data_IF_101794887664
#
_entry.id   IF_101794887664
#
_cell.length_a   1.000
_cell.length_b   1.000
_cell.length_c   1.000
_cell.angle_alpha   90.00
_cell.angle_beta   90.00
_cell.angle_gamma   90.00
#
_symmetry.space_group_name_H-M   'P 1'
#
loop_
_entity.id
_entity.type
_entity.pdbx_description
1 polymer ?
#
# COMPACT_ATOMS: atom_id res chain seq x y z
N UNK A 1 -10.01 0.39 -9.37
CA UNK A 1 -10.48 1.15 -10.83
C UNK A 1 -9.68 0.24 -12.13
N UNK A 2 -10.13 0.09 -12.76
CA UNK A 2 -10.12 -0.91 -13.68
C UNK A 2 -8.82 -0.20 -15.25
N UNK A 3 -7.78 -0.24 -15.97
CA UNK A 3 -7.30 0.53 -16.40
C UNK A 3 -7.37 -0.53 -17.54
N UNK A 4 -7.75 -0.11 -18.84
CA UNK A 4 -7.93 -0.76 -19.79
C UNK A 4 -6.83 -0.42 -21.13
N UNK A 5 -6.12 -1.62 -21.94
CA UNK A 5 -5.60 -1.02 -23.08
C UNK A 5 -6.01 -2.63 -24.07
N UNK A 6 -6.49 -1.57 -25.32
CA UNK A 6 -6.64 -1.98 -26.50
C UNK A 6 -8.57 -2.27 -26.36
N UNK A 7 -9.13 -1.92 -25.30
CA UNK A 7 -10.62 -2.40 -24.89
C UNK A 7 -10.85 -3.14 -23.95
N UNK A 8 -9.77 -3.80 -23.74
CA UNK A 8 -9.12 -4.45 -22.47
C UNK A 8 -9.12 -4.65 -21.54
N UNK A 9 -9.49 -4.99 -20.56
CA UNK A 9 -9.12 -4.86 -18.54
C UNK A 9 -7.55 -5.16 -18.78
N UNK A 10 -6.69 -4.45 -18.31
CA UNK A 10 -5.11 -4.86 -18.39
C UNK A 10 -4.65 -5.21 -16.47
N UNK A 11 -5.63 -4.01 -15.87
CA UNK A 11 -4.71 -4.36 -14.50
C UNK A 11 -6.21 -3.40 -13.19
N UNK A 12 -6.21 -3.97 -12.37
CA UNK A 12 -6.87 -3.55 -11.10
C UNK A 12 -5.91 -2.81 -10.18
N UNK A 13 -6.49 -1.82 -10.38
CA UNK A 13 -5.91 -0.90 -8.92
C UNK A 13 -6.61 -0.78 -7.47
N UNK A 14 -6.33 -1.01 -6.22
CA UNK A 14 -6.71 -0.42 -5.19
C UNK A 14 -7.57 1.17 -5.39
N UNK A 15 -6.66 2.07 -5.98
CA UNK A 15 -6.71 3.13 -5.89
C UNK A 15 -6.86 3.85 -7.13
N UNK A 16 -8.12 4.51 -7.24
CA UNK A 16 -8.19 5.53 -8.38
C UNK A 16 -7.29 6.40 -8.88
N UNK A 17 -6.54 6.98 -7.99
CA UNK A 17 -5.28 7.72 -8.06
C UNK A 17 -4.27 7.32 -8.67
N UNK A 18 -3.88 5.72 -8.21
CA UNK A 18 -2.73 5.12 -8.64
C UNK A 18 -3.31 5.08 -9.91
N UNK A 19 -4.69 4.79 -10.39
CA UNK A 19 -4.72 4.22 -11.69
C UNK A 19 -4.49 4.97 -12.37
N UNK A 20 -5.27 6.84 -12.27
CA UNK A 20 -4.65 7.99 -13.10
C UNK A 20 -3.73 8.13 -13.32
N UNK A 21 -2.40 7.73 -12.28
CA UNK A 21 -1.42 8.65 -11.75
C UNK A 21 -0.75 7.49 -13.69
N UNK A 22 -0.99 5.95 -12.88
CA UNK A 22 -0.18 4.94 -13.92
C UNK A 22 -1.07 4.90 -15.04
N UNK A 23 -2.12 5.18 -15.48
CA UNK A 23 -2.55 5.60 -16.99
C UNK A 23 -1.88 6.82 -17.67
N UNK A 24 -1.79 8.05 -16.87
CA UNK A 24 -0.93 9.18 -17.52
C UNK A 24 0.37 9.13 -17.70
N UNK A 25 0.85 8.05 -16.94
CA UNK A 25 2.45 7.33 -17.13
C UNK A 25 2.67 6.57 -18.26
N UNK A 26 1.56 5.60 -18.46
CA UNK A 26 1.81 4.89 -19.78
C UNK A 26 1.71 5.90 -21.15
N UNK A 27 0.68 7.11 -21.11
CA UNK A 27 0.13 7.56 -21.76
C UNK A 27 1.49 8.47 -22.34
N UNK A 28 2.39 9.09 -21.61
CA UNK A 28 3.75 10.00 -21.46
C UNK A 28 5.02 9.00 -22.26
N UNK A 29 4.85 7.66 -21.86
CA UNK A 29 5.95 6.78 -22.04
C UNK A 29 5.43 6.34 -23.78
N UNK A 30 3.94 6.25 -23.94
CA UNK A 30 3.53 5.30 -25.24
C UNK A 30 3.86 7.13 -26.29
N UNK A 31 4.06 8.35 -25.97
CA UNK A 31 4.22 9.20 -26.56
C UNK A 31 5.48 9.58 -27.42
N UNK A 32 6.49 8.96 -26.14
CA UNK A 32 7.78 9.18 -26.02
C UNK A 32 8.92 8.79 -27.19
N UNK A 33 9.65 9.03 -27.68
CA UNK A 33 10.69 8.86 -28.35
C UNK A 33 10.96 7.52 -27.77
N UNK A 34 11.50 6.28 -28.78
CA UNK A 34 12.02 4.95 -28.26
C UNK A 34 13.08 4.80 -27.30
N UNK A 35 14.27 5.93 -27.46
CA UNK A 35 15.38 5.86 -26.46
C UNK A 35 15.34 6.95 -25.66
N UNK A 36 13.93 7.63 -25.08
CA UNK A 36 13.90 7.91 -23.72
C UNK A 36 12.60 7.36 -22.92
N UNK A 37 11.84 6.12 -23.59
CA UNK A 37 11.30 5.37 -23.33
C UNK A 37 11.83 4.53 -21.53
N UNK A 38 12.94 4.15 -21.55
CA UNK A 38 13.66 3.38 -20.27
C UNK A 38 13.77 4.67 -19.22
N UNK A 39 14.27 5.40 -19.87
CA UNK A 39 15.04 6.70 -19.14
C UNK A 39 13.74 7.33 -17.72
N UNK A 40 12.45 7.56 -18.98
CA UNK A 40 11.27 8.04 -17.95
C UNK A 40 10.65 6.70 -17.51
N UNK A 41 11.00 5.61 -17.30
CA UNK A 41 10.08 4.49 -16.75
C UNK A 41 11.34 4.71 -15.46
N UNK A 42 12.55 4.54 -15.36
CA UNK A 42 13.23 4.28 -14.15
C UNK A 42 13.26 6.15 -13.66
N UNK A 43 12.85 7.20 -13.99
CA UNK A 43 12.83 8.44 -13.28
C UNK A 43 11.20 8.46 -12.80
N UNK A 44 10.45 7.81 -13.29
CA UNK A 44 8.65 7.34 -12.78
C UNK A 44 9.33 6.30 -11.32
N UNK A 45 10.09 5.53 -11.24
CA UNK A 45 10.07 4.24 -10.12
C UNK A 45 10.94 5.37 -9.32
N UNK A 46 12.24 6.45 -9.65
CA UNK A 46 13.14 7.04 -8.44
C UNK A 46 11.72 7.91 -7.76
N UNK A 47 10.73 8.68 -8.73
CA UNK A 47 10.05 9.53 -7.90
C UNK A 47 9.06 9.05 -7.12
N UNK A 48 8.36 7.67 -7.16
CA UNK A 48 7.84 7.02 -5.66
C UNK A 48 8.53 6.85 -4.92
N UNK A 49 9.79 6.80 -4.86
CA UNK A 49 11.03 6.74 -3.68
C UNK A 49 11.35 8.00 -2.93
N UNK A 50 10.77 9.17 -3.45
CA UNK A 50 11.33 10.40 -3.26
C UNK A 50 10.55 10.79 -1.41
N UNK A 51 11.87 10.46 -0.54
CA UNK A 51 11.36 10.25 1.00
C UNK A 51 10.80 11.73 1.05
N UNK A 52 11.46 12.87 0.77
CA UNK A 52 11.24 14.42 0.98
C UNK A 52 9.84 14.75 0.54
N UNK A 53 9.39 14.15 -0.39
CA UNK A 53 8.02 14.34 -1.03
C UNK A 53 6.80 13.36 -0.15
N UNK A 54 7.45 12.42 0.13
CA UNK A 54 6.59 11.06 0.85
C UNK A 54 6.41 12.15 2.04
N UNK A 55 7.69 12.63 3.18
CA UNK A 55 7.09 12.67 4.32
C UNK A 55 6.66 14.34 4.34
N UNK A 56 6.52 15.50 3.12
CA UNK A 56 5.73 16.71 3.63
C UNK A 56 4.26 16.10 2.69
N UNK A 57 3.92 15.31 2.42
CA UNK A 57 2.49 14.82 2.12
C UNK A 57 1.93 14.12 3.00
N UNK A 58 2.63 13.22 3.59
CA UNK A 58 2.25 12.68 5.11
C UNK A 58 1.96 13.57 6.12
N UNK A 59 3.00 14.49 6.34
CA UNK A 59 2.59 15.95 7.25
C UNK A 59 1.38 16.23 7.06
N UNK A 60 1.18 17.16 5.88
CA UNK A 60 -0.38 17.40 5.26
C UNK A 60 -1.61 16.26 5.21
N UNK A 61 -1.44 15.19 5.19
CA UNK A 61 -2.74 14.16 5.29
C UNK A 61 -2.19 13.97 6.29
N UNK A 62 -1.69 14.07 7.22
CA UNK A 62 -1.93 14.25 8.79
C UNK A 62 -2.79 14.85 9.58
N UNK A 63 -2.23 16.25 9.53
CA UNK A 63 -2.82 17.87 9.36
C UNK A 63 -4.43 17.62 9.15
N UNK A 64 -4.47 17.57 8.05
CA UNK A 64 -5.87 17.51 7.57
C UNK A 64 -6.62 16.70 7.91
N UNK A 65 -6.60 15.87 8.02
CA UNK A 65 -7.48 13.99 8.49
C UNK A 65 -7.22 14.36 10.18
N UNK A 66 -6.92 15.49 11.14
CA UNK A 66 -6.75 15.43 12.50
C UNK A 66 -8.16 15.27 13.02
N UNK A 67 -9.52 16.22 12.32
CA UNK A 67 -10.49 16.44 12.77
C UNK A 67 -11.25 14.97 12.22
N UNK A 68 -11.11 14.85 11.08
CA UNK A 68 -12.04 13.19 10.59
C UNK A 68 -11.61 12.39 11.97
N UNK A 69 -9.82 12.35 11.93
CA UNK A 69 -10.17 11.06 12.68
C UNK A 69 -10.63 10.96 13.96
N UNK A 70 -10.64 12.11 14.90
CA UNK A 70 -11.27 12.14 15.82
C UNK A 70 -13.30 12.34 15.80
N UNK A 71 -12.99 12.45 14.88
CA UNK A 71 -14.63 12.76 14.66
C UNK A 71 -15.21 11.30 14.37
N UNK A 72 -14.64 10.56 13.55
CA UNK A 72 -14.34 8.86 13.03
C UNK A 72 -14.67 8.03 14.11
N UNK A 73 -13.71 8.21 15.08
CA UNK A 73 -13.60 7.75 16.57
C UNK A 73 -14.64 7.89 17.83
N UNK A 74 -15.05 9.30 17.73
CA UNK A 74 -15.94 9.38 18.34
C UNK A 74 -17.69 8.93 17.63
N UNK A 75 -17.93 9.18 16.37
CA UNK A 75 -18.87 8.02 15.95
C UNK A 75 -18.29 6.71 16.31
N UNK A 76 -17.79 6.21 16.04
CA UNK A 76 -17.46 4.29 16.50
C UNK A 76 -17.98 4.52 17.94
N UNK A 77 -17.46 5.41 19.20
CA UNK A 77 -17.43 5.08 20.38
C UNK A 77 -19.57 5.50 20.76
N UNK A 78 -20.00 5.80 19.86
CA UNK A 78 -21.17 6.50 20.02
C UNK A 78 -22.21 5.40 19.65
N UNK A 79 -21.45 4.54 18.11
CA UNK A 79 -22.61 3.33 17.79
C UNK A 79 -21.98 2.45 18.25
N UNK A 80 -20.93 2.10 18.53
CA UNK A 80 -20.55 0.73 19.71
C UNK A 80 -20.79 0.55 20.95
N UNK A 81 -20.39 1.84 21.63
CA UNK A 81 -20.43 1.78 23.49
C UNK A 81 -21.64 2.45 23.79
N UNK A 82 -22.08 3.53 23.09
CA UNK A 82 -23.71 4.83 23.91
C UNK A 82 -24.44 4.17 23.49
N UNK A 83 -24.37 4.01 22.26
CA UNK A 83 -25.66 3.75 21.72
C UNK A 83 -26.14 1.94 22.82
N UNK A 84 -25.27 0.84 22.18
CA UNK A 84 -26.13 -0.23 23.07
C UNK A 84 -26.27 0.12 25.15
N UNK A 85 -24.88 0.57 25.56
CA UNK A 85 -25.07 0.53 26.61
C UNK A 85 -26.49 1.81 26.83
N UNK A 86 -26.82 2.88 26.32
CA UNK A 86 -28.50 3.22 26.59
C UNK A 86 -29.57 2.16 26.28
N UNK A 87 -29.59 2.15 25.31
CA UNK A 87 -30.64 0.91 24.64
C UNK A 87 -30.37 -0.19 25.94
N UNK A 88 -29.40 -0.75 26.68
CA UNK A 88 -30.05 -1.65 27.45
C UNK A 88 -30.50 -1.18 28.97
N UNK A 89 -30.11 0.22 29.00
CA UNK A 89 -30.65 0.69 31.07
C UNK A 89 -31.83 1.17 30.36
N UNK A 90 -32.19 1.93 29.27
CA UNK A 90 -33.24 2.78 29.06
C UNK A 90 -34.52 2.41 28.29
N UNK A 91 -34.01 1.12 27.38
CA UNK A 91 -35.08 0.18 26.07
C UNK A 91 -34.58 1.57 25.23
N UNK A 92 -34.92 0.71 23.71
CA UNK A 92 -35.16 1.34 22.53
C UNK A 92 -36.14 2.22 22.41
N UNK A 93 -37.11 1.65 22.64
CA UNK A 93 -38.59 2.44 22.37
C UNK A 93 -38.67 4.03 22.98
N UNK A 94 -37.78 3.95 24.04
CA UNK A 94 -38.03 5.82 24.55
C UNK A 94 -36.84 6.25 24.12
N UNK A 95 -35.27 5.86 23.88
CA UNK A 95 -34.44 6.78 23.52
C UNK A 95 -34.24 6.49 21.90
N UNK A 96 -34.61 6.10 20.71
CA UNK A 96 -34.09 5.83 19.57
C UNK A 96 -34.14 7.21 18.99
N UNK A 97 -34.78 8.38 19.20
CA UNK A 97 -35.17 9.43 18.93
C UNK A 97 -34.03 10.33 19.15
N UNK A 98 -33.55 10.34 20.40
CA UNK A 98 -32.11 10.79 21.05
C UNK A 98 -30.68 10.43 20.21
N UNK A 99 -30.84 9.38 20.19
CA UNK A 99 -29.78 8.59 19.80
C UNK A 99 -29.72 8.69 17.91
N UNK A 100 -30.31 8.68 17.10
CA UNK A 100 -30.80 9.04 15.75
C UNK A 100 -30.57 10.62 15.69
N UNK A 101 -30.49 11.33 16.49
CA UNK A 101 -30.56 12.93 16.32
C UNK A 101 -29.23 13.00 16.41
N UNK A 102 -28.22 12.33 18.34
CA UNK A 102 -26.88 12.59 18.11
C UNK A 102 -26.02 11.40 16.94
N UNK A 103 -26.84 10.60 16.38
CA UNK A 103 -25.85 9.73 15.78
C UNK A 103 -25.90 10.82 14.28
N UNK A 104 -26.73 11.35 13.60
CA UNK A 104 -27.35 12.61 12.73
C UNK A 104 -26.22 13.73 12.76
N UNK A 105 -26.05 14.21 13.88
CA UNK A 105 -25.44 15.48 14.18
C UNK A 105 -23.53 14.85 13.74
N UNK A 106 -23.19 13.90 14.90
CA UNK A 106 -21.91 13.24 14.42
C UNK A 106 -21.77 12.81 12.99
N UNK A 107 -22.28 12.37 12.23
CA UNK A 107 -22.33 12.13 10.90
C UNK A 107 -22.22 13.01 10.19
N UNK A 108 -23.03 14.19 10.24
CA UNK A 108 -23.05 15.32 9.56
C UNK A 108 -21.96 15.80 9.65
N UNK A 109 -21.03 16.44 11.16
CA UNK A 109 -19.73 16.95 10.99
C UNK A 109 -18.78 15.92 10.44
N UNK A 110 -19.14 14.78 10.34
CA UNK A 110 -18.18 13.96 9.80
C UNK A 110 -18.05 14.01 8.11
N UNK A 111 -19.09 14.06 7.79
CA UNK A 111 -19.06 14.22 6.53
C UNK A 111 -18.28 15.91 5.83
N UNK A 112 -18.56 16.42 6.76
CA UNK A 112 -18.25 18.19 6.46
C UNK A 112 -16.54 18.68 6.75
N UNK A 113 -16.13 17.64 7.50
CA UNK A 113 -14.71 17.27 7.74
C UNK A 113 -13.94 16.26 6.76
N UNK A 114 -14.41 15.56 6.34
CA UNK A 114 -14.39 15.06 5.00
C UNK A 114 -14.32 15.98 3.64
N UNK A 115 -15.23 16.57 4.00
CA UNK A 115 -15.13 17.29 2.48
C UNK A 115 -14.26 18.50 2.91
N UNK A 116 -13.97 19.34 3.56
CA UNK A 116 -13.11 20.29 3.98
C UNK A 116 -11.66 19.76 3.26
N UNK A 117 -11.31 18.58 4.49
CA UNK A 117 -9.85 17.75 3.84
C UNK A 117 -9.72 17.66 2.55
N UNK A 118 -10.84 17.12 2.11
CA UNK A 118 -10.34 16.43 0.64
C UNK A 118 -10.69 17.84 -0.04
N UNK A 119 -10.92 18.98 -0.05
CA UNK A 119 -10.86 19.95 -0.77
C UNK A 119 -9.46 20.90 -0.54
N UNK A 120 -8.84 20.69 0.53
CA UNK A 120 -7.42 20.99 0.99
C UNK A 120 -6.74 19.87 0.09
N UNK A 121 -6.43 18.96 0.30
CA UNK A 121 -5.04 18.08 -0.11
C UNK A 121 -5.44 17.61 -1.85
N UNK A 122 -6.88 17.77 -2.22
CA UNK A 122 -7.18 17.26 -3.50
C UNK A 122 -7.55 18.84 -4.44
N UNK A 123 -6.86 19.94 -4.53
CA UNK A 123 -7.29 21.11 -4.86
C UNK A 123 -7.48 20.91 -6.30
N UNK A 124 -6.62 20.27 -6.89
CA UNK A 124 -6.32 20.11 -8.50
C UNK A 124 -7.86 18.93 -9.46
N UNK A 125 -8.51 18.18 -8.57
CA UNK A 125 -9.29 17.33 -9.18
C UNK A 125 -10.97 17.49 -8.79
N UNK A 126 -11.69 18.26 -9.60
CA UNK A 126 -13.30 18.34 -9.96
C UNK A 126 -13.72 17.49 -10.73
N UNK A 127 -14.83 16.96 -9.85
CA UNK A 127 -15.66 16.17 -10.54
C UNK A 127 -16.22 14.49 -10.20
N UNK A 128 -15.66 13.77 -10.36
CA UNK A 128 -16.24 12.08 -10.23
C UNK A 128 -15.86 11.65 -9.19
N UNK A 129 -14.63 12.18 -8.41
CA UNK A 129 -14.40 11.55 -7.22
C UNK A 129 -15.19 12.17 -5.97
N UNK A 130 -15.89 13.61 -5.94
CA UNK A 130 -16.44 13.57 -4.66
C UNK A 130 -17.35 12.78 -4.53
N UNK A 131 -18.52 12.24 -5.68
CA UNK A 131 -19.47 11.49 -5.73
C UNK A 131 -19.22 10.41 -5.14
N UNK A 132 -18.02 9.55 -5.75
CA UNK A 132 -17.91 7.63 -5.37
C UNK A 132 -17.81 8.00 -3.70
N UNK A 133 -16.31 9.30 -3.54
CA UNK A 133 -15.98 8.98 -2.03
C UNK A 133 -17.33 9.75 -1.25
N UNK A 134 -18.73 10.83 -1.20
CA UNK A 134 -19.59 10.55 -0.86
C UNK A 134 -20.70 9.70 -0.36
N UNK A 135 -20.87 8.87 -2.02
CA UNK A 135 -21.13 7.43 -1.59
C UNK A 135 -20.78 6.67 -0.27
N UNK A 136 -19.40 6.24 -0.58
CA UNK A 136 -19.11 5.94 0.57
C UNK A 136 -18.97 5.87 2.07
N UNK A 137 -19.02 7.80 2.29
CA UNK A 137 -19.31 8.21 3.29
C UNK A 137 -20.81 8.38 3.46
N UNK A 138 -21.68 7.92 2.73
CA UNK A 138 -23.45 8.31 3.48
C UNK A 138 -24.00 7.25 4.36
N UNK A 139 -22.78 5.85 5.26
CA UNK A 139 -22.57 4.96 5.97
C UNK A 139 -22.32 5.53 7.37
N UNK A 140 -22.62 5.40 8.13
CA UNK A 140 -21.65 5.69 9.54
C UNK A 140 -20.28 5.27 9.29
N UNK A 141 -20.32 3.88 9.28
CA UNK A 141 -19.58 2.43 9.19
C UNK A 141 -18.18 3.12 8.24
N UNK A 142 -18.58 3.63 6.87
CA UNK A 142 -17.78 4.75 5.75
C UNK A 142 -17.04 5.94 6.48
N UNK A 143 -17.96 6.62 6.86
CA UNK A 143 -17.13 8.00 7.47
C UNK A 143 -16.45 7.55 8.89
N UNK A 144 -16.68 6.43 9.69
CA UNK A 144 -15.39 6.39 10.56
C UNK A 144 -14.20 6.19 9.91
N UNK A 145 -13.84 5.57 8.71
CA UNK A 145 -13.05 5.72 8.11
C UNK A 145 -12.08 6.41 7.27
N UNK A 146 -12.96 7.42 6.97
CA UNK A 146 -12.48 8.74 6.58
C UNK A 146 -10.74 9.21 6.40
N UNK A 147 -10.79 9.27 7.43
CA UNK A 147 -8.98 9.06 7.91
C UNK A 147 -8.41 8.69 7.31
N UNK A 148 -8.75 7.20 6.94
CA UNK A 148 -7.58 5.88 6.09
C UNK A 148 -8.00 6.19 5.23
N UNK A 149 -9.62 6.62 4.30
CA UNK A 149 -9.76 7.00 2.64
C UNK A 149 -8.37 7.76 2.60
N UNK A 150 -8.26 9.01 3.51
CA UNK A 150 -7.88 10.24 2.88
C UNK A 150 -6.56 9.83 3.15
N UNK A 151 -5.49 9.10 4.05
CA UNK A 151 -4.04 8.72 3.86
C UNK A 151 -4.02 7.62 2.93
N UNK A 152 -4.59 6.75 2.74
CA UNK A 152 -3.91 5.81 1.80
C UNK A 152 -4.16 6.64 0.00
N UNK A 153 -5.31 7.57 0.04
CA UNK A 153 -5.42 7.81 -1.64
C UNK A 153 -4.44 9.37 -1.65
N UNK A 154 -3.77 9.82 -0.20
CA UNK A 154 -2.55 11.01 -0.11
C UNK A 154 -1.61 10.28 -0.55
N UNK A 155 -1.07 8.92 0.11
CA UNK A 155 0.37 7.95 -0.39
C UNK A 155 0.23 7.06 -1.52
N UNK A 156 -0.97 7.16 -2.24
CA UNK A 156 -1.13 6.20 -3.26
C UNK A 156 -0.29 6.59 -4.59
N UNK A 157 1.50 7.24 -4.67
CA UNK A 157 1.68 7.73 -5.57
C UNK A 157 3.25 7.22 -5.09
N UNK A 158 3.49 6.85 -3.75
CA UNK A 158 4.50 6.73 -3.54
C UNK A 158 4.62 4.93 -3.19
N UNK A 159 5.96 4.12 -3.57
CA UNK A 159 5.97 3.01 -3.11
C UNK A 159 6.24 3.13 -1.90
N UNK A 160 5.46 1.73 -1.29
CA UNK A 160 5.32 1.16 -0.12
C UNK A 160 6.28 1.43 1.19
N UNK A 161 7.39 1.21 0.57
CA UNK A 161 8.63 1.39 1.21
C UNK A 161 9.13 2.75 1.72
N UNK A 162 9.39 3.63 0.44
CA UNK A 162 9.14 5.52 1.32
C UNK A 162 7.88 5.82 2.37
N UNK A 163 6.97 4.94 2.00
CA UNK A 163 5.67 5.45 3.23
C UNK A 163 6.22 5.02 3.90
N UNK A 164 6.75 3.47 4.70
CA UNK A 164 7.28 2.71 5.97
C UNK A 164 8.23 3.42 6.11
N UNK A 165 8.98 4.51 5.75
CA UNK A 165 10.61 5.38 6.31
C UNK A 165 9.83 6.32 6.86
N UNK A 166 8.65 6.74 6.10
CA UNK A 166 8.18 8.02 7.12
C UNK A 166 7.15 7.63 8.23
N UNK A 167 7.00 6.85 8.21
CA UNK A 167 5.85 6.35 9.17
C UNK A 167 6.79 5.24 10.26
N UNK A 168 7.16 4.38 10.04
CA UNK A 168 7.50 3.48 10.96
C UNK A 168 9.04 3.95 11.79
N UNK A 169 8.96 3.40 12.92
CA UNK A 169 10.52 2.93 13.59
C UNK A 169 11.24 2.17 13.24
N UNK A 170 12.58 2.71 13.29
CA UNK A 170 13.84 1.71 12.50
C UNK A 170 13.54 0.68 12.57
N UNK A 171 13.09 -0.15 13.51
CA UNK A 171 13.39 -1.29 13.38
C UNK A 171 12.23 -2.21 12.82
N UNK A 172 10.78 -1.58 12.50
CA UNK A 172 9.99 -2.24 11.81
C UNK A 172 10.19 -1.65 10.19
N UNK A 173 11.12 -0.56 10.08
CA UNK A 173 11.41 -0.12 9.01
C UNK A 173 12.41 -1.30 8.46
N UNK A 174 13.34 -1.73 9.09
CA UNK A 174 14.16 -1.96 8.28
C UNK A 174 13.53 -3.53 8.07
N UNK A 175 12.66 -4.48 8.63
CA UNK A 175 12.38 -5.64 8.81
C UNK A 175 11.03 -5.27 7.37
N UNK A 176 10.54 -4.39 7.52
CA UNK A 176 9.72 -4.38 6.00
C UNK A 176 10.84 -3.98 4.81
N UNK A 177 11.77 -3.59 4.81
CA UNK A 177 12.96 -3.72 4.05
C UNK A 177 13.34 -4.40 3.13
N UNK A 178 14.04 -5.63 4.89
CA UNK A 178 14.34 -6.47 4.08
C UNK A 178 13.09 -7.54 3.10
N UNK A 179 12.13 -7.54 3.97
CA UNK A 179 10.85 -8.23 3.13
C UNK A 179 10.45 -7.67 1.35
N UNK A 180 10.65 -6.42 1.14
CA UNK A 180 10.28 -5.82 0.00
C UNK A 180 11.55 -6.17 -0.64
N UNK A 181 12.94 -6.14 -0.65
CA UNK A 181 14.04 -6.42 -1.10
C UNK A 181 13.92 -8.09 -1.74
N UNK A 182 13.63 -8.80 -0.62
CA UNK A 182 13.85 -10.19 -0.78
C UNK A 182 12.58 -10.69 -1.74
N UNK A 183 11.23 -9.65 -1.63
CA UNK A 183 10.16 -9.93 -3.22
C UNK A 183 10.41 -9.47 -4.60
N UNK A 184 10.97 -8.37 -4.17
CA UNK A 184 11.62 -8.10 -5.58
C UNK A 184 12.92 -8.74 -6.09
N UNK A 185 13.71 -9.86 -5.11
CA UNK A 185 14.99 -10.56 -5.84
C UNK A 185 14.41 -12.00 -6.04
N UNK A 186 13.08 -12.37 -5.18
CA UNK A 186 12.66 -14.23 -5.66
C UNK A 186 11.55 -13.82 -6.09
N UNK A 187 10.71 -13.54 -6.49
CA UNK A 187 9.28 -12.55 -6.74
C UNK A 187 8.29 -14.02 -7.22
N UNK A 188 7.08 -14.18 -6.39
CA UNK A 188 6.42 -14.97 -6.84
C UNK A 188 5.67 -15.42 -8.10
N UNK A 189 5.89 -16.45 -8.84
CA UNK A 189 5.29 -16.79 -10.04
C UNK A 189 4.06 -17.73 -10.40
N UNK A 190 3.43 -17.18 -10.80
CA UNK A 190 1.91 -18.12 -10.63
C UNK A 190 2.06 -19.58 -11.16
N UNK A 191 1.91 -20.41 -10.65
CA UNK A 191 1.79 -21.34 -10.66
C UNK A 191 1.07 -22.03 -11.98
N UNK A 192 0.02 -21.21 -12.85
CA UNK A 192 -0.06 -21.36 -14.22
C UNK A 192 0.31 -20.18 -14.85
N UNK A 193 1.69 -19.66 -15.18
CA UNK A 193 1.85 -18.36 -15.68
C UNK A 193 2.14 -18.85 -17.52
N UNK A 194 1.06 -18.83 -17.08
CA UNK A 194 0.98 -18.60 -19.44
C UNK A 194 1.19 -17.44 -20.30
N UNK A 195 2.16 -16.78 -19.57
CA UNK A 195 3.03 -15.38 -20.02
C UNK A 195 3.80 -16.11 -21.19
N UNK A 196 3.66 -15.31 -22.21
CA UNK A 196 5.05 -14.75 -23.62
C UNK A 196 6.14 -15.16 -23.00
N UNK A 197 7.41 -15.53 -23.68
CA UNK A 197 8.88 -15.43 -23.37
C UNK A 197 9.19 -13.78 -23.11
N UNK A 198 8.66 -13.26 -23.86
CA UNK A 198 8.56 -11.27 -24.40
C UNK A 198 8.03 -11.01 -22.91
N UNK A 199 6.75 -11.07 -22.38
CA UNK A 199 6.12 -10.79 -21.07
C UNK A 199 7.17 -10.95 -19.76
N UNK A 200 7.72 -11.53 -19.89
CA UNK A 200 8.42 -12.76 -18.73
C UNK A 200 9.85 -11.85 -19.05
N UNK A 201 10.23 -11.62 -20.07
CA UNK A 201 10.93 -10.80 -20.36
C UNK A 201 11.39 -9.15 -19.57
N UNK A 202 10.04 -8.48 -20.20
CA UNK A 202 9.37 -7.35 -19.65
C UNK A 202 9.26 -7.45 -18.36
N UNK A 203 9.09 -7.89 -17.72
CA UNK A 203 8.02 -8.43 -16.11
C UNK A 203 9.98 -8.08 -15.12
N UNK A 204 10.69 -9.25 -16.12
CA UNK A 204 12.33 -9.62 -15.28
C UNK A 204 12.82 -7.88 -15.25
N UNK A 205 12.93 -7.64 -16.58
CA UNK A 205 13.63 -6.42 -16.74
C UNK A 205 12.97 -4.84 -16.08
N UNK A 206 11.75 -4.71 -15.78
CA UNK A 206 10.95 -3.92 -14.63
C UNK A 206 11.54 -4.30 -13.13
N UNK A 207 11.60 -5.41 -13.24
CA UNK A 207 12.01 -5.84 -11.80
C UNK A 207 13.08 -5.58 -10.96
N UNK A 208 14.33 -6.19 -12.38
CA UNK A 208 15.59 -5.80 -12.15
C UNK A 208 15.94 -4.10 -11.52
N UNK A 209 14.94 -3.35 -12.57
CA UNK A 209 15.13 -1.83 -12.07
C UNK A 209 14.52 -1.21 -11.17
N UNK A 210 13.14 -1.58 -10.85
CA UNK A 210 12.79 -1.15 -9.21
C UNK A 210 13.91 -1.95 -8.30
N UNK A 211 14.41 -3.18 -8.47
CA UNK A 211 15.13 -3.49 -7.06
C UNK A 211 16.40 -2.54 -7.02
N UNK A 212 17.05 -1.96 -8.14
CA UNK A 212 18.38 -1.28 -8.52
C UNK A 212 17.78 0.52 -7.95
N UNK A 213 16.76 0.81 -8.26
CA UNK A 213 16.32 1.96 -7.68
C UNK A 213 15.95 1.56 -6.07
N UNK A 214 15.42 0.68 -6.04
CA UNK A 214 15.00 0.61 -4.29
C UNK A 214 16.32 0.70 -3.39
N UNK A 215 17.63 -0.43 -4.08
CA UNK A 215 18.87 -0.61 -3.38
C UNK A 215 19.63 0.62 -3.16
N UNK A 216 19.35 1.21 -4.61
CA UNK A 216 19.94 2.80 -4.17
C UNK A 216 18.94 4.25 -3.31
N UNK A 217 17.77 3.67 -3.20
CA UNK A 217 16.77 4.60 -2.18
C UNK A 217 17.26 4.45 -0.83
N UNK A 218 17.75 2.92 -0.76
CA UNK A 218 17.90 2.31 1.01
C UNK A 218 19.19 2.76 1.44
N UNK A 219 20.39 2.72 0.12
CA UNK A 219 21.56 4.01 0.44
C UNK A 219 21.67 5.01 0.91
N UNK A 220 20.78 5.59 -0.36
CA UNK A 220 20.47 7.31 0.26
C UNK A 220 19.75 7.80 1.78
N UNK A 221 19.40 6.15 2.20
CA UNK A 221 18.66 6.58 3.79
C UNK A 221 19.49 5.95 4.80
N UNK A 222 20.66 5.66 4.62
CA UNK A 222 21.73 4.88 5.34
C UNK A 222 21.32 3.64 5.97
N UNK A 223 20.80 2.83 5.02
CA UNK A 223 20.47 1.60 5.20
C UNK A 223 21.26 0.39 4.70
N UNK A 224 21.54 -0.71 5.39
CA UNK A 224 22.66 -1.15 4.53
C UNK A 224 21.88 -2.47 4.38
N UNK A 225 21.71 -2.72 2.78
CA UNK A 225 20.22 -3.38 2.03
C UNK A 225 20.98 -5.05 1.80
N UNK A 226 22.49 -4.71 2.10
CA UNK A 226 22.98 -5.95 1.66
C UNK A 226 22.96 -7.15 2.66
N UNK A 227 23.08 -6.74 4.20
CA UNK A 227 22.77 -7.22 5.17
C UNK A 227 21.53 -8.44 4.86
N UNK A 228 20.55 -7.81 4.24
CA UNK A 228 19.20 -8.53 3.82
C UNK A 228 19.30 -10.06 2.77
N UNK A 229 20.47 -9.61 1.80
CA UNK A 229 21.04 -10.85 1.60
C UNK A 229 21.45 -12.28 1.98
N UNK A 230 22.11 -11.81 2.98
CA UNK A 230 22.50 -12.94 3.91
C UNK A 230 21.86 -14.10 4.48
N UNK A 231 22.67 -15.34 4.17
CA UNK A 231 21.98 -16.35 4.94
C UNK A 231 21.79 -16.36 6.16
N UNK A 232 20.46 -17.01 6.64
CA UNK A 232 19.97 -16.97 7.67
C UNK A 232 21.12 -17.78 8.80
N UNK A 233 21.26 -17.96 9.69
CA UNK A 233 21.84 -19.03 10.60
C UNK A 233 20.83 -20.08 10.58
N UNK A 234 21.21 -21.39 10.09
CA UNK A 234 20.93 -22.61 10.84
C UNK A 234 20.00 -22.31 11.88
N UNK A 235 18.60 -23.16 12.15
CA UNK A 235 17.73 -22.93 13.09
C UNK A 235 18.48 -24.10 14.21
N UNK A 236 18.98 -25.22 13.71
CA UNK A 236 19.20 -26.34 14.67
C UNK A 236 20.26 -27.28 13.61
N UNK A 237 20.84 -27.99 13.26
CA UNK A 237 21.66 -29.03 12.80
C UNK A 237 20.79 -29.94 11.49
N UNK A 238 19.42 -29.90 11.83
CA UNK A 238 18.37 -30.91 10.81
C UNK A 238 18.23 -29.71 9.92
N UNK A 239 18.47 -28.88 9.65
CA UNK A 239 17.93 -27.56 8.74
C UNK A 239 19.33 -27.99 7.46
N UNK A 240 19.07 -28.52 6.55
CA UNK A 240 20.10 -28.37 5.75
C UNK A 240 19.79 -27.43 4.50
N UNK A 241 18.79 -26.87 4.66
CA UNK A 241 18.65 -25.43 3.56
C UNK A 241 17.35 -24.36 3.84
N UNK A 242 17.42 -23.32 2.81
CA UNK A 242 16.59 -22.44 2.98
C UNK A 242 15.33 -22.12 1.92
N UNK A 243 14.63 -21.11 2.32
CA UNK A 243 13.95 -20.50 1.16
C UNK A 243 14.96 -19.54 1.14
N UNK A 244 15.08 -18.71 -0.29
CA UNK A 244 15.57 -17.43 -0.42
C UNK A 244 14.78 -16.75 -0.09
N UNK A 245 13.16 -16.50 -0.53
CA UNK A 245 12.18 -15.44 -0.63
C UNK A 245 11.86 -15.47 1.11
N UNK A 246 10.99 -16.38 1.63
CA UNK A 246 10.47 -16.33 3.16
C UNK A 246 11.34 -16.67 4.31
N UNK A 247 12.66 -17.25 3.65
CA UNK A 247 13.91 -17.85 5.00
C UNK A 247 13.14 -19.01 5.79
N UNK A 248 11.88 -19.89 5.42
CA UNK A 248 11.69 -20.66 5.67
C UNK A 248 12.92 -21.90 5.79
N UNK A 249 12.77 -22.46 6.41
CA UNK A 249 14.64 -23.94 6.71
C UNK A 249 14.12 -24.45 6.42
N UNK A 250 14.53 -26.13 6.17
CA UNK A 250 14.00 -26.77 5.33
C UNK A 250 15.09 -27.81 5.68
N UNK A 251 14.83 -29.69 5.89
CA UNK A 251 15.45 -30.49 6.53
C UNK A 251 15.74 -31.13 5.36
N UNK A 252 16.42 -30.35 4.15
CA UNK A 252 16.37 -31.15 2.81
C UNK A 252 17.37 -29.90 2.34
N UNK A 253 18.25 -30.45 1.31
CA UNK A 253 19.13 -29.66 0.93
C UNK A 253 18.66 -28.89 -0.74
N UNK A 254 17.64 -29.68 -1.19
CA UNK A 254 17.11 -29.24 -2.75
C UNK A 254 15.46 -29.75 -2.63
N UNK A 255 15.25 -28.90 -3.67
CA UNK A 255 13.54 -29.03 -3.77
C UNK A 255 12.90 -27.46 -3.74
N UNK A 256 11.71 -27.38 -3.82
CA UNK A 256 10.37 -26.32 -3.08
C UNK A 256 10.47 -25.74 -2.14
N UNK A 257 10.38 -24.47 -1.92
CA UNK A 257 9.44 -24.67 -0.76
C UNK A 257 8.38 -24.09 -1.23
N UNK A 258 7.93 -25.64 0.23
CA UNK A 258 6.30 -25.26 0.29
C UNK A 258 5.33 -24.10 1.07
N UNK A 259 6.26 -23.06 1.04
CA UNK A 259 5.02 -21.46 1.22
C UNK A 259 5.40 -20.56 -0.42
N UNK A 260 6.54 -21.29 -0.95
CA UNK A 260 6.69 -20.22 -1.80
C UNK A 260 7.08 -20.96 -2.98
N UNK A 261 5.66 -21.34 -4.50
CA UNK A 261 5.78 -22.28 -5.06
C UNK A 261 6.39 -21.79 -6.27
N UNK A 262 7.75 -22.58 -6.99
CA UNK A 262 8.53 -22.55 -7.72
C UNK A 262 9.55 -21.53 -7.64
N UNK A 263 10.08 -21.43 -6.00
CA UNK A 263 11.37 -20.78 -5.60
C UNK A 263 11.68 -22.18 -5.06
N UNK A 264 13.01 -22.68 -5.62
CA UNK A 264 14.14 -23.38 -5.23
C UNK A 264 15.06 -23.01 -3.82
N UNK A 265 15.38 -24.34 -3.27
CA UNK A 265 15.67 -24.17 -1.81
C UNK A 265 17.15 -24.06 -2.24
N UNK A 266 17.85 -23.03 -1.04
CA UNK A 266 19.57 -22.91 -1.25
C UNK A 266 20.10 -23.56 0.14
N UNK A 267 21.40 -25.24 0.09
CA UNK A 267 21.46 -25.60 0.84
C UNK A 267 22.41 -24.48 1.66
N UNK A 268 22.55 -24.99 3.16
CA UNK A 268 23.45 -24.01 4.04
C UNK A 268 24.68 -24.84 3.21
N UNK A 269 25.99 -23.70 3.42
CA UNK A 269 27.22 -24.02 2.64
C UNK A 269 28.46 -25.12 3.66
N UNK A 270 27.83 -25.15 4.83
CA UNK A 270 28.22 -25.53 5.91
C UNK A 270 27.60 -26.76 6.57
N UNK A 271 26.45 -27.18 6.67
CA UNK A 271 25.93 -28.40 6.76
C UNK A 271 26.27 -29.75 6.84
#
# INVERSE_FOLDING_TARGET
AVIEINGAAFVTWGSQRAAETCASLIKRIAESQAAQRESRIVAAMEATLDLEKATETYATARESSRYARFIGNALMILVFAVCPLVIAYRGLATTWHVLAMELAIVWFFAILEFWFAHRRLYRRRKGERRMQMLLRGMTPVGAMRFSDILMRESMSDFHPLAIAKVICDAARFGSFSEDVVRDLRHPHRPADDDSTPEARAVADWFRARMLASTESALERWNVDWREFAETPAPDDETCLGYCPRCRLQHTRTSGECSNCVGVALVPFEDA
#
